data_IF_379450262835
#
_entry.id   IF_379450262835
#
_cell.length_a   1.000
_cell.length_b   1.000
_cell.length_c   1.000
_cell.angle_alpha   90.00
_cell.angle_beta   90.00
_cell.angle_gamma   90.00
#
_symmetry.space_group_name_H-M   'P 1'
#
loop_
_entity.id
_entity.type
_entity.pdbx_description
1 polymer ?
#
# COMPACT_ATOMS: atom_id res chain seq x y z
N UNK A 1 -8.71 -4.43 -80.85
CA UNK A 1 -7.18 -4.45 -80.30
C UNK A 1 -7.78 -4.62 -78.34
N UNK A 2 -7.69 -5.93 -77.83
CA UNK A 2 -7.63 -6.29 -76.46
C UNK A 2 -6.23 -5.77 -76.34
N UNK A 3 -6.49 -5.19 -74.51
CA UNK A 3 -5.89 -5.00 -73.55
C UNK A 3 -6.49 -5.54 -72.36
N UNK A 4 -5.69 -6.66 -72.45
CA UNK A 4 -5.75 -7.55 -71.21
C UNK A 4 -5.09 -7.26 -69.92
N UNK A 5 -5.19 -7.00 -68.79
CA UNK A 5 -4.81 -6.50 -67.82
C UNK A 5 -4.25 -7.65 -66.55
N UNK A 6 -3.00 -7.55 -66.17
CA UNK A 6 -2.12 -8.72 -65.08
C UNK A 6 -3.43 -8.73 -64.45
N UNK A 7 -3.62 -9.47 -63.64
CA UNK A 7 -4.67 -9.65 -62.11
C UNK A 7 -2.79 -10.01 -60.95
N UNK A 8 -2.44 -9.55 -60.55
CA UNK A 8 -1.53 -9.38 -59.60
C UNK A 8 -2.43 -10.02 -58.20
N UNK A 9 -2.21 -10.65 -57.57
CA UNK A 9 -2.69 -11.33 -56.24
C UNK A 9 -1.68 -11.00 -55.35
N UNK A 10 -2.12 -10.25 -54.63
CA UNK A 10 -1.13 -9.70 -53.16
C UNK A 10 -1.69 -10.85 -52.32
N UNK A 11 -0.97 -11.50 -51.84
CA UNK A 11 -1.07 -12.21 -50.66
C UNK A 11 -1.47 -11.85 -49.08
N UNK A 12 -2.71 -11.61 -48.63
CA UNK A 12 -2.74 -10.84 -47.45
C UNK A 12 -1.82 -12.19 -46.25
N UNK A 13 -1.10 -10.96 -45.51
CA UNK A 13 -0.50 -11.57 -44.55
C UNK A 13 -1.30 -12.14 -43.35
N UNK A 14 -1.00 -12.76 -42.56
CA UNK A 14 -1.98 -13.66 -41.69
C UNK A 14 -2.41 -12.07 -40.41
N UNK A 15 -4.14 -12.62 -39.96
CA UNK A 15 -4.48 -11.63 -39.31
C UNK A 15 -3.86 -11.08 -37.85
N UNK A 16 -3.75 -10.05 -37.29
CA UNK A 16 -2.72 -9.27 -35.95
C UNK A 16 -3.75 -10.08 -35.13
N UNK A 17 -4.48 -11.14 -34.42
CA UNK A 17 -4.54 -12.06 -33.40
C UNK A 17 -3.31 -12.80 -33.10
N UNK A 18 -2.53 -13.42 -33.98
CA UNK A 18 -1.29 -14.36 -33.43
C UNK A 18 -0.25 -13.26 -33.02
N UNK A 19 -0.12 -12.12 -33.55
CA UNK A 19 1.06 -11.61 -33.12
C UNK A 19 1.05 -11.39 -31.82
N UNK A 20 -0.91 -11.41 -31.38
CA UNK A 20 -0.60 -10.74 -29.80
C UNK A 20 -0.35 -11.92 -28.62
N UNK A 21 -0.61 -13.37 -29.01
CA UNK A 21 -0.60 -14.14 -28.44
C UNK A 21 0.80 -14.44 -28.05
N UNK A 22 1.39 -14.45 -29.47
CA UNK A 22 2.82 -14.87 -29.17
C UNK A 22 3.59 -14.18 -28.20
N UNK A 23 3.60 -12.84 -28.44
CA UNK A 23 4.32 -11.22 -27.30
C UNK A 23 4.08 -11.66 -26.03
N UNK A 24 2.16 -12.29 -25.59
CA UNK A 24 1.81 -12.62 -24.01
C UNK A 24 2.52 -13.97 -23.51
N UNK A 25 2.72 -14.53 -24.90
CA UNK A 25 3.83 -16.31 -23.92
C UNK A 25 5.22 -15.81 -23.78
N UNK A 26 5.77 -15.19 -24.62
CA UNK A 26 6.83 -14.56 -24.81
C UNK A 26 7.10 -13.71 -23.79
N UNK A 27 6.60 -13.25 -22.83
CA UNK A 27 6.53 -11.81 -21.74
C UNK A 27 5.97 -12.95 -20.64
N UNK A 28 5.36 -13.99 -21.10
CA UNK A 28 5.14 -14.76 -19.73
C UNK A 28 6.41 -16.12 -19.67
N UNK A 29 6.85 -16.02 -20.48
CA UNK A 29 8.54 -17.12 -20.32
C UNK A 29 9.53 -16.14 -19.67
N UNK A 30 9.56 -14.82 -20.40
CA UNK A 30 10.87 -14.03 -19.41
C UNK A 30 10.37 -13.09 -18.53
N UNK A 31 8.99 -13.22 -18.13
CA UNK A 31 8.88 -12.85 -16.76
C UNK A 31 9.34 -13.98 -15.47
N UNK A 32 8.36 -15.33 -16.38
CA UNK A 32 9.33 -16.57 -14.93
C UNK A 32 10.16 -16.52 -15.50
N UNK A 33 11.30 -16.87 -16.10
CA UNK A 33 13.03 -16.07 -16.37
C UNK A 33 13.44 -15.27 -15.26
N UNK A 34 12.90 -13.86 -15.33
CA UNK A 34 12.88 -12.54 -14.60
C UNK A 34 12.66 -13.38 -13.13
N UNK A 35 11.50 -13.69 -13.06
CA UNK A 35 11.14 -14.40 -11.47
C UNK A 35 12.18 -15.36 -10.89
N UNK A 36 12.40 -16.52 -11.83
CA UNK A 36 13.72 -17.47 -12.05
C UNK A 36 14.83 -17.37 -10.94
N UNK A 37 15.46 -15.93 -12.39
CA UNK A 37 16.53 -15.54 -11.83
C UNK A 37 16.45 -14.52 -10.80
N UNK A 38 15.31 -13.79 -10.23
CA UNK A 38 15.14 -13.02 -8.67
C UNK A 38 15.24 -13.91 -7.91
N UNK A 39 14.31 -15.31 -8.17
CA UNK A 39 14.00 -16.12 -7.15
C UNK A 39 15.49 -16.94 -6.67
N UNK A 40 16.28 -17.24 -7.42
CA UNK A 40 17.68 -17.99 -7.47
C UNK A 40 18.29 -16.63 -7.19
N UNK A 41 18.46 -15.53 -7.01
CA UNK A 41 19.43 -14.61 -6.66
C UNK A 41 19.06 -14.45 -5.72
N UNK A 42 17.41 -14.28 -5.35
CA UNK A 42 16.89 -14.17 -3.79
C UNK A 42 17.19 -15.20 -2.83
N UNK A 43 17.61 -16.87 -3.40
CA UNK A 43 17.58 -17.79 -2.35
C UNK A 43 19.33 -17.61 -2.16
N UNK A 44 20.06 -17.12 -2.94
CA UNK A 44 21.57 -17.27 -3.10
C UNK A 44 21.83 -16.27 -2.19
N UNK A 45 21.00 -14.86 -1.90
CA UNK A 45 21.27 -13.87 -1.28
C UNK A 45 20.71 -14.13 0.77
N UNK A 46 19.58 -15.03 0.62
CA UNK A 46 19.61 -15.10 1.57
C UNK A 46 20.49 -16.81 2.28
N UNK A 47 21.48 -17.53 1.54
CA UNK A 47 22.01 -17.94 2.42
C UNK A 47 23.37 -17.99 2.27
N UNK A 48 23.79 -16.55 1.66
CA UNK A 48 24.61 -15.55 1.57
C UNK A 48 24.96 -15.21 3.16
N UNK A 49 23.66 -14.88 3.44
CA UNK A 49 24.00 -13.72 4.62
C UNK A 49 23.76 -14.42 6.25
N UNK A 50 22.99 -15.75 5.84
CA UNK A 50 23.34 -16.52 6.93
C UNK A 50 24.65 -17.16 7.01
N UNK A 51 25.68 -17.43 5.78
CA UNK A 51 26.89 -17.84 6.18
C UNK A 51 27.90 -16.79 6.99
N UNK A 52 27.82 -15.87 5.85
CA UNK A 52 28.18 -13.89 6.49
C UNK A 52 27.95 -13.92 8.24
N UNK A 53 26.79 -14.23 8.80
CA UNK A 53 26.54 -14.42 10.12
C UNK A 53 27.53 -15.45 11.14
N UNK A 54 27.44 -16.63 10.60
CA UNK A 54 28.56 -17.91 11.19
C UNK A 54 29.68 -17.48 10.71
N UNK A 55 30.37 -16.94 9.75
CA UNK A 55 31.85 -16.55 9.72
C UNK A 55 31.96 -15.21 10.60
N UNK A 56 31.46 -14.43 10.72
CA UNK A 56 30.96 -13.04 11.57
C UNK A 56 30.94 -12.99 13.03
N UNK A 57 30.89 -13.94 12.89
CA UNK A 57 30.61 -14.26 15.20
C UNK A 57 32.34 -15.05 15.42
N UNK A 58 33.15 -15.09 14.40
CA UNK A 58 34.47 -15.47 14.53
C UNK A 58 36.13 -14.33 14.73
N UNK A 59 35.55 -13.34 14.06
CA UNK A 59 36.69 -12.36 14.08
C UNK A 59 36.24 -10.66 14.45
N UNK A 60 36.43 -10.68 15.89
CA UNK A 60 36.14 -9.30 16.11
C UNK A 60 37.03 -9.07 18.00
N UNK A 61 37.92 -8.97 17.68
CA UNK A 61 38.71 -8.86 18.91
C UNK A 61 39.06 -7.20 18.90
N UNK A 62 38.59 -6.69 19.89
CA UNK A 62 38.63 -5.16 20.20
C UNK A 62 39.87 -4.22 19.83
N UNK A 63 40.36 -3.56 19.17
CA UNK A 63 40.77 -1.95 19.29
C UNK A 63 40.18 -0.97 20.06
N UNK A 64 40.60 -1.07 21.56
CA UNK A 64 40.11 0.38 22.67
C UNK A 64 41.29 1.26 21.75
N UNK A 65 40.61 2.37 20.65
CA UNK A 65 41.00 3.97 20.21
C UNK A 65 40.21 5.06 21.06
N UNK A 66 41.35 5.50 21.70
CA UNK A 66 40.61 6.80 22.78
C UNK A 66 39.67 7.78 22.18
N UNK A 67 38.84 7.91 22.74
CA UNK A 67 37.75 9.17 22.46
C UNK A 67 36.85 9.40 23.98
N UNK A 68 37.71 10.77 24.66
CA UNK A 68 37.41 10.81 25.81
C UNK A 68 37.14 12.67 25.77
N UNK A 69 36.03 12.71 24.92
CA UNK A 69 35.76 14.21 25.65
C UNK A 69 33.75 14.60 24.77
N UNK A 70 33.32 13.38 24.13
CA UNK A 70 31.97 13.82 24.09
C UNK A 70 30.84 12.85 24.90
N UNK A 71 31.34 12.76 25.87
CA UNK A 71 30.34 11.76 26.86
C UNK A 71 29.60 12.78 28.32
N UNK A 72 29.64 14.13 28.09
CA UNK A 72 28.58 15.30 28.45
C UNK A 72 27.31 15.60 27.59
N UNK A 73 27.37 15.25 26.75
CA UNK A 73 26.37 15.93 25.42
C UNK A 73 25.51 14.48 25.35
N UNK A 74 25.55 13.10 25.55
CA UNK A 74 25.01 12.11 25.48
C UNK A 74 23.68 12.31 25.96
N UNK A 75 23.39 12.45 27.17
CA UNK A 75 22.51 12.65 28.11
C UNK A 75 21.35 13.82 27.33
N UNK A 76 21.66 14.85 27.07
CA UNK A 76 20.90 16.05 26.60
C UNK A 76 20.31 15.26 25.31
N UNK A 77 20.96 15.12 24.80
CA UNK A 77 20.57 14.77 22.87
C UNK A 77 19.75 13.56 22.78
N UNK A 78 19.98 12.43 23.71
CA UNK A 78 19.07 11.44 24.20
C UNK A 78 17.71 11.90 24.36
N UNK A 79 17.74 12.69 25.30
CA UNK A 79 16.21 13.50 25.84
C UNK A 79 15.51 14.18 24.80
N UNK A 80 16.52 15.09 23.79
CA UNK A 80 15.91 15.84 22.51
C UNK A 80 15.32 14.71 21.77
N UNK A 81 15.55 13.39 21.31
CA UNK A 81 15.66 12.83 20.00
C UNK A 81 14.12 11.88 21.39
N UNK A 82 14.06 11.63 21.98
CA UNK A 82 12.89 10.94 22.99
C UNK A 82 11.67 12.03 23.04
N UNK A 83 12.35 13.22 23.81
CA UNK A 83 11.31 14.58 23.17
C UNK A 83 10.55 14.57 21.94
N UNK A 84 11.55 14.77 20.65
CA UNK A 84 11.08 14.65 19.61
C UNK A 84 10.09 13.66 19.04
N UNK A 85 10.57 12.06 19.60
CA UNK A 85 9.55 10.61 19.20
C UNK A 85 8.27 11.25 19.54
N UNK A 86 8.42 11.89 20.73
CA UNK A 86 6.82 11.65 21.48
C UNK A 86 6.07 12.35 21.30
N UNK A 87 6.53 13.01 20.60
CA UNK A 87 5.81 14.34 19.73
C UNK A 87 4.76 13.88 18.31
N UNK A 88 5.01 12.76 18.19
CA UNK A 88 4.23 12.06 16.92
C UNK A 88 3.89 10.34 17.45
N UNK A 89 4.96 9.84 18.02
CA UNK A 89 4.57 8.52 19.23
C UNK A 89 3.76 8.62 20.15
N UNK A 90 3.38 7.74 20.91
CA UNK A 90 2.64 7.42 22.00
C UNK A 90 2.79 6.21 22.45
N UNK A 91 3.49 6.06 23.85
CA UNK A 91 3.15 4.38 24.56
C UNK A 91 2.06 4.12 24.71
N UNK A 92 1.61 3.16 24.16
CA UNK A 92 0.17 2.56 24.94
C UNK A 92 0.22 2.33 26.79
N UNK A 93 -1.37 2.35 27.19
CA UNK A 93 -1.08 2.36 28.48
C UNK A 93 -1.08 0.86 29.23
N UNK A 94 -1.27 -0.04 27.88
CA UNK A 94 -1.40 -1.41 27.94
C UNK A 94 0.20 -1.97 28.31
N UNK A 95 1.28 -1.22 28.04
CA UNK A 95 2.72 -1.42 27.96
C UNK A 95 3.44 -0.48 28.61
N UNK A 96 3.07 -0.29 30.14
CA UNK A 96 4.02 0.55 31.25
C UNK A 96 4.11 1.74 30.86
N UNK A 97 3.50 2.56 30.10
CA UNK A 97 3.84 4.34 29.74
C UNK A 97 5.25 4.32 29.20
N UNK A 98 6.01 3.18 28.46
CA UNK A 98 7.63 3.95 28.81
C UNK A 98 7.78 3.32 27.22
N UNK A 99 8.45 3.89 26.35
CA UNK A 99 8.61 3.55 24.92
C UNK A 99 9.84 2.29 25.31
N UNK A 100 10.05 1.75 24.05
CA UNK A 100 10.56 0.55 23.98
C UNK A 100 12.00 0.85 23.42
N UNK A 101 12.77 0.17 24.63
CA UNK A 101 14.07 0.62 24.64
C UNK A 101 15.19 -0.04 22.71
N UNK A 102 14.16 -0.52 22.25
CA UNK A 102 15.41 -0.93 21.14
C UNK A 102 14.97 0.18 19.88
N UNK A 103 13.40 1.22 20.15
CA UNK A 103 13.29 2.62 19.49
C UNK A 103 14.51 3.56 20.00
N UNK A 104 15.30 3.83 21.24
CA UNK A 104 15.79 4.61 21.93
C UNK A 104 17.33 4.28 20.97
N UNK A 105 17.62 3.32 21.28
CA UNK A 105 18.67 2.74 20.75
C UNK A 105 18.72 2.99 19.15
N UNK A 106 18.29 2.26 18.03
CA UNK A 106 18.28 3.01 17.13
C UNK A 106 18.26 4.15 16.38
N UNK A 107 17.23 5.23 17.32
CA UNK A 107 17.59 6.66 17.23
C UNK A 107 19.17 7.36 17.62
N UNK A 108 19.86 6.45 18.54
CA UNK A 108 21.10 6.63 18.97
C UNK A 108 22.36 6.30 17.67
N UNK A 109 21.91 5.48 17.07
CA UNK A 109 23.00 4.47 15.63
C UNK A 109 22.88 5.27 14.62
N UNK A 110 22.09 6.03 14.54
CA UNK A 110 22.08 6.92 12.96
C UNK A 110 22.71 8.26 12.97
N UNK A 111 23.65 8.68 13.70
CA UNK A 111 24.50 10.08 13.60
C UNK A 111 25.59 9.62 13.64
N UNK A 112 26.45 9.45 12.84
CA UNK A 112 27.72 9.19 11.73
C UNK A 112 28.09 10.05 11.02
N UNK A 113 27.02 11.41 10.99
CA UNK A 113 27.21 12.10 9.46
C UNK A 113 27.95 13.38 10.01
N UNK A 114 29.39 13.64 9.89
CA UNK A 114 30.24 15.14 10.33
C UNK A 114 29.76 15.82 9.77
N UNK A 115 28.79 16.09 9.07
CA UNK A 115 28.20 17.30 8.14
C UNK A 115 27.85 18.58 9.48
N UNK A 116 28.35 19.61 8.75
CA UNK A 116 28.61 20.75 9.62
C UNK A 116 26.88 21.44 9.44
N UNK A 117 26.27 20.91 8.28
CA UNK A 117 25.18 21.78 7.91
C UNK A 117 24.30 20.88 7.19
N UNK A 118 24.37 19.61 7.80
CA UNK A 118 23.37 18.11 7.70
C UNK A 118 22.20 18.23 9.18
N UNK A 119 20.89 18.75 9.28
CA UNK A 119 19.88 18.09 10.09
C UNK A 119 20.35 16.45 9.93
N UNK A 120 20.83 16.41 11.33
CA UNK A 120 20.76 14.90 12.13
C UNK A 120 19.67 14.20 11.46
N UNK A 121 19.91 13.31 10.75
CA UNK A 121 18.51 12.41 10.35
C UNK A 121 18.39 10.98 11.33
N UNK A 122 16.92 11.10 11.97
CA UNK A 122 17.11 9.63 12.24
C UNK A 122 15.99 8.54 12.03
N UNK A 123 16.83 7.68 11.47
CA UNK A 123 16.61 6.18 10.94
C UNK A 123 15.49 5.80 11.51
N UNK A 124 13.80 5.42 11.23
CA UNK A 124 13.17 4.50 12.09
C UNK A 124 12.97 3.38 11.69
N UNK A 125 13.30 1.87 11.97
CA UNK A 125 13.13 0.68 11.38
C UNK A 125 11.68 0.54 10.87
N UNK A 126 11.18 0.48 10.09
CA UNK A 126 10.23 0.46 9.48
C UNK A 126 9.46 -0.95 10.37
N UNK A 127 10.14 -2.20 10.27
CA UNK A 127 9.91 -3.11 10.70
C UNK A 127 9.45 -3.07 12.27
N UNK A 128 10.12 -2.53 12.80
CA UNK A 128 9.86 -2.60 14.44
C UNK A 128 8.91 -1.66 14.82
N UNK A 129 8.83 -0.44 13.71
CA UNK A 129 7.82 0.65 13.93
C UNK A 129 6.34 -0.24 14.04
N UNK A 130 6.14 -0.87 12.85
CA UNK A 130 4.99 -1.86 12.10
C UNK A 130 4.29 -2.53 13.67
N UNK A 131 5.73 -3.35 13.96
CA UNK A 131 5.54 -4.39 15.00
C UNK A 131 4.90 -3.85 16.04
N UNK A 132 5.40 -2.40 16.39
CA UNK A 132 4.80 -1.80 17.76
C UNK A 132 3.76 -1.54 17.63
N UNK A 133 2.75 -0.57 16.42
CA UNK A 133 1.65 0.03 16.10
C UNK A 133 0.55 -1.43 16.34
N UNK A 134 1.04 -2.60 15.30
CA UNK A 134 0.45 -3.51 15.18
C UNK A 134 0.21 -4.59 16.51
N UNK A 135 1.09 -4.51 17.69
CA UNK A 135 0.83 -5.45 18.88
C UNK A 135 0.25 -3.88 19.64
N UNK A 136 -0.33 -2.59 19.17
CA UNK A 136 -1.04 -1.76 20.35
C UNK A 136 0.36 -0.63 21.45
N UNK A 137 1.36 -1.69 20.67
CA UNK A 137 2.29 -0.88 22.02
C UNK A 137 2.80 0.31 21.75
N UNK A 138 2.65 1.37 20.90
CA UNK A 138 2.95 2.70 19.91
C UNK A 138 1.51 2.93 19.25
N UNK A 139 1.19 4.18 19.55
CA UNK A 139 0.26 4.53 18.80
C UNK A 139 0.86 6.13 17.72
N UNK A 140 0.16 6.35 16.92
CA UNK A 140 0.57 7.33 16.17
C UNK A 140 -0.56 8.66 16.68
N UNK A 141 0.05 9.42 17.09
CA UNK A 141 -0.74 10.95 16.97
C UNK A 141 -1.12 11.23 15.77
N UNK A 142 -2.80 11.76 15.66
CA UNK A 142 -3.58 11.44 14.47
C UNK A 142 -3.31 13.02 14.17
N UNK A 143 -3.03 14.20 15.22
CA UNK A 143 -2.86 15.47 14.80
C UNK A 143 -1.44 16.59 15.82
N UNK A 144 -0.94 17.05 14.55
CA UNK A 144 0.44 17.71 15.00
C UNK A 144 -0.04 19.26 14.60
N UNK A 145 0.42 20.27 15.90
CA UNK A 145 0.04 21.46 15.91
C UNK A 145 1.73 21.87 14.76
N UNK A 146 1.28 22.58 13.85
CA UNK A 146 2.38 23.39 13.28
C UNK A 146 2.19 24.53 13.86
N UNK A 147 2.88 25.59 14.06
CA UNK A 147 2.70 27.16 14.95
C UNK A 147 3.10 27.48 13.51
N UNK A 148 2.71 28.00 12.71
CA UNK A 148 3.12 28.65 10.96
C UNK A 148 2.41 30.32 11.16
N UNK A 149 3.90 31.04 12.16
CA UNK A 149 3.21 32.16 12.77
C UNK A 149 1.76 32.43 13.66
N UNK A 150 0.56 33.05 12.61
CA UNK A 150 0.06 32.79 13.83
C UNK A 150 -1.88 32.04 13.31
N UNK A 151 -1.48 31.07 12.11
CA UNK A 151 -2.23 30.15 11.50
C UNK A 151 -1.55 28.84 12.31
N UNK A 152 -2.79 27.98 12.87
CA UNK A 152 -2.28 26.75 13.88
C UNK A 152 -2.74 25.66 12.99
N UNK A 153 -1.51 24.78 11.94
CA UNK A 153 -2.17 24.29 10.73
C UNK A 153 -1.97 22.86 11.58
N UNK A 154 -3.02 21.70 11.13
CA UNK A 154 -3.22 20.67 11.75
C UNK A 154 -2.38 19.31 10.49
N UNK A 155 -1.06 19.49 10.91
CA UNK A 155 -0.57 18.02 9.90
C UNK A 155 -0.68 16.62 10.71
N UNK A 156 -0.98 15.60 10.04
CA UNK A 156 -0.44 14.25 10.10
C UNK A 156 0.86 14.16 10.39
N UNK A 157 1.66 14.01 11.68
CA UNK A 157 3.10 13.56 11.13
C UNK A 157 2.90 11.95 10.54
N UNK A 158 2.15 11.12 10.60
CA UNK A 158 2.51 9.93 9.43
C UNK A 158 2.75 10.69 8.01
N UNK A 159 1.78 11.37 7.65
CA UNK A 159 2.27 11.71 6.09
C UNK A 159 3.23 12.53 6.21
N UNK A 160 4.14 13.53 6.87
CA UNK A 160 5.36 13.82 6.57
C UNK A 160 6.48 12.94 7.19
N UNK A 161 6.47 12.06 7.92
CA UNK A 161 7.30 10.46 8.09
C UNK A 161 6.96 10.27 6.99
N UNK A 162 5.91 9.74 6.13
CA UNK A 162 6.27 8.79 4.45
C UNK A 162 6.99 9.61 3.71
N UNK A 163 6.73 10.41 3.83
CA UNK A 163 7.34 12.02 2.72
C UNK A 163 8.62 12.22 3.32
N UNK A 164 9.45 11.93 3.88
CA UNK A 164 10.79 11.62 4.63
C UNK A 164 10.88 13.13 5.21
N UNK A 165 9.68 14.03 5.20
CA UNK A 165 10.06 15.44 5.61
C UNK A 165 9.67 15.83 7.08
N UNK A 166 9.47 14.76 7.84
CA UNK A 166 8.95 14.88 9.11
C UNK A 166 10.28 15.42 10.37
N UNK A 167 9.95 16.45 10.73
CA UNK A 167 11.06 17.51 11.15
C UNK A 167 10.51 17.95 12.72
N UNK A 168 11.66 17.31 13.79
CA UNK A 168 11.32 17.83 15.42
C UNK A 168 12.19 17.96 15.93
N UNK A 169 12.27 19.21 16.70
CA UNK A 169 13.71 19.69 17.08
C UNK A 169 14.80 19.75 16.34
N UNK A 170 14.79 19.82 15.46
CA UNK A 170 15.92 19.95 14.37
C UNK A 170 16.44 18.43 13.95
N UNK A 171 15.63 17.59 14.41
CA UNK A 171 15.94 16.23 13.63
C UNK A 171 15.18 15.76 12.50
N UNK A 172 15.51 15.24 11.36
CA UNK A 172 14.77 14.97 10.28
C UNK A 172 14.47 13.26 10.18
N UNK A 173 13.48 12.82 10.10
CA UNK A 173 13.02 11.57 10.94
C UNK A 173 12.55 11.16 9.48
N UNK A 174 13.22 9.68 8.92
CA UNK A 174 12.96 8.70 7.79
C UNK A 174 12.52 7.36 7.82
N UNK A 175 11.91 6.98 7.54
CA UNK A 175 11.79 5.14 7.82
C UNK A 175 12.55 4.56 6.83
N UNK A 176 13.40 3.71 7.33
CA UNK A 176 14.51 2.80 6.86
C UNK A 176 13.75 1.28 6.75
N UNK A 177 13.60 1.16 5.41
CA UNK A 177 12.96 -0.23 4.96
C UNK A 177 13.99 -1.23 5.02
N UNK A 178 14.12 -2.36 6.01
CA UNK A 178 14.96 -2.82 6.28
C UNK A 178 14.22 -4.50 5.14
N UNK A 179 15.79 -5.03 4.85
CA UNK A 179 15.84 -6.20 3.82
C UNK A 179 14.37 -7.36 3.72
N UNK A 180 14.42 -7.42 5.13
CA UNK A 180 12.83 -8.22 5.18
C UNK A 180 11.77 -7.93 4.75
N UNK A 181 11.53 -6.64 4.81
CA UNK A 181 10.12 -5.95 4.57
C UNK A 181 10.26 -5.91 2.88
N UNK A 182 11.39 -5.31 2.39
CA UNK A 182 11.10 -5.33 0.88
C UNK A 182 11.09 -6.96 0.00
N UNK A 183 11.80 -8.27 0.97
CA UNK A 183 11.38 -9.27 0.22
C UNK A 183 10.15 -9.89 0.23
N UNK A 184 9.67 -9.77 1.46
CA UNK A 184 8.42 -9.42 2.28
C UNK A 184 6.77 -9.23 1.33
N UNK A 185 7.35 -7.50 0.58
CA UNK A 185 6.33 -7.32 -0.11
C UNK A 185 6.28 -7.87 -1.63
N UNK A 186 8.05 -7.74 -1.79
CA UNK A 186 8.54 -8.10 -2.91
C UNK A 186 7.28 -9.92 -3.53
N UNK A 187 8.01 -10.49 -2.39
CA UNK A 187 7.02 -12.25 -2.61
C UNK A 187 5.30 -11.47 -2.33
N UNK A 188 4.71 -10.86 -1.73
CA UNK A 188 3.74 -11.06 -1.52
C UNK A 188 2.89 -10.40 -2.73
N UNK A 189 3.77 -9.58 -3.61
CA UNK A 189 3.43 -9.02 -4.80
C UNK A 189 3.22 -9.88 -6.38
N UNK A 190 4.25 -10.54 -6.14
CA UNK A 190 4.31 -11.78 -7.26
C UNK A 190 3.83 -13.15 -7.00
N UNK A 191 3.55 -13.64 -5.58
CA UNK A 191 2.84 -15.07 -5.37
C UNK A 191 1.48 -14.27 -5.35
N UNK A 192 1.23 -13.46 -4.73
CA UNK A 192 -1.15 -13.42 -4.65
C UNK A 192 -1.21 -12.61 -6.00
N UNK A 193 -0.23 -11.87 -6.69
CA UNK A 193 -1.04 -11.57 -8.30
C UNK A 193 -1.13 -12.11 -8.92
N UNK A 194 0.56 -13.28 -9.38
CA UNK A 194 0.10 -13.88 -10.26
C UNK A 194 0.49 -15.73 -10.06
N UNK A 195 0.42 -16.00 -8.84
CA UNK A 195 0.56 -17.35 -8.57
C UNK A 195 -0.86 -18.39 -7.86
N UNK A 196 -1.89 -16.95 -7.70
CA UNK A 196 -3.14 -17.27 -7.48
C UNK A 196 -4.35 -17.80 -8.01
N UNK A 197 -4.07 -19.26 -8.22
CA UNK A 197 -5.35 -20.22 -8.85
C UNK A 197 -6.54 -20.37 -7.84
N UNK A 198 -6.34 -19.97 -6.48
CA UNK A 198 -7.18 -19.71 -5.76
C UNK A 198 -8.28 -18.85 -6.00
N UNK A 199 -9.18 -19.43 -5.83
CA UNK A 199 -10.51 -18.94 -6.20
C UNK A 199 -11.40 -18.22 -5.28
N UNK A 200 -10.77 -16.81 -5.02
CA UNK A 200 -10.68 -15.84 -4.38
C UNK A 200 -11.97 -14.84 -5.50
N UNK A 201 -13.26 -15.36 -4.98
CA UNK A 201 -14.00 -14.53 -6.35
C UNK A 201 -14.27 -13.52 -5.23
N UNK A 202 -14.14 -12.33 -6.07
CA UNK A 202 -15.06 -10.65 -5.21
C UNK A 202 -16.15 -10.72 -4.22
N UNK A 203 -16.88 -10.79 -3.39
CA UNK A 203 -17.80 -11.25 -2.83
C UNK A 203 -19.04 -9.91 -3.35
N UNK A 204 -19.58 -10.08 -4.42
CA UNK A 204 -20.71 -9.24 -4.88
C UNK A 204 -21.24 -9.09 -3.19
N UNK A 205 -21.44 -7.58 -2.42
CA UNK A 205 -22.25 -7.74 -1.46
C UNK A 205 -23.70 -6.71 -1.71
N UNK A 206 -24.79 -7.52 -1.67
CA UNK A 206 -25.70 -6.94 -1.47
C UNK A 206 -25.91 -5.89 0.01
N UNK A 207 -25.75 -4.39 -0.46
CA UNK A 207 -25.57 -3.76 1.00
C UNK A 207 -26.87 -3.96 2.02
N UNK A 208 -26.36 -4.92 3.03
CA UNK A 208 -27.76 -5.16 4.03
C UNK A 208 -28.10 -3.83 4.89
N UNK A 209 -28.90 -3.25 4.22
CA UNK A 209 -29.83 -2.08 4.92
C UNK A 209 -31.23 -2.86 5.31
N UNK A 210 -31.89 -2.29 6.69
CA UNK A 210 -32.92 -2.64 7.59
C UNK A 210 -33.75 -2.56 6.80
N UNK A 211 -34.96 -3.51 7.24
CA UNK A 211 -36.10 -3.44 6.25
C UNK A 211 -37.06 -2.14 6.26
N UNK A 212 -36.69 -1.31 5.63
CA UNK A 212 -37.17 0.02 5.52
C UNK A 212 -38.27 -0.11 4.24
N UNK A 213 -39.37 0.49 4.22
CA UNK A 213 -40.56 0.17 3.51
C UNK A 213 -40.28 0.73 2.29
N UNK A 214 -41.28 -0.19 1.09
CA UNK A 214 -41.28 0.24 -0.04
C UNK A 214 -40.91 1.80 -1.08
N UNK A 215 -40.30 2.10 -1.03
CA UNK A 215 -39.34 2.95 -1.95
C UNK A 215 -38.81 2.25 -2.56
N UNK A 216 -38.99 1.90 -4.02
CA UNK A 216 -38.27 1.93 -4.77
C UNK A 216 -36.65 3.02 -5.25
N UNK A 217 -36.06 2.79 -4.20
CA UNK A 217 -34.32 3.43 -4.10
C UNK A 217 -33.55 2.58 -4.86
N UNK A 218 -33.48 1.79 -5.96
CA UNK A 218 -32.58 1.30 -6.49
C UNK A 218 -30.98 1.96 -6.54
N UNK A 219 -31.07 1.44 -5.31
CA UNK A 219 -29.24 1.70 -5.25
C UNK A 219 -28.46 0.93 -6.36
N UNK A 220 -27.73 1.43 -6.90
CA UNK A 220 -26.75 0.85 -7.84
C UNK A 220 -25.61 -0.37 -7.31
N UNK A 221 -25.44 -1.54 -8.08
CA UNK A 221 -24.87 -2.52 -7.69
C UNK A 221 -23.57 -2.46 -7.34
N UNK A 222 -22.76 -2.24 -6.40
CA UNK A 222 -21.63 -1.86 -5.90
C UNK A 222 -20.29 -2.94 -6.11
N UNK A 223 -19.77 -3.05 -6.61
CA UNK A 223 -18.27 -3.90 -6.75
C UNK A 223 -16.75 -3.30 -6.00
N UNK A 224 -15.82 -3.21 -5.29
CA UNK A 224 -14.75 -3.23 -4.85
C UNK A 224 -13.72 -4.12 -5.53
N UNK A 225 -12.39 -3.62 -6.26
CA UNK A 225 -11.75 -4.50 -6.89
C UNK A 225 -10.77 -4.36 -5.68
N UNK A 226 -10.51 -3.87 -4.95
CA UNK A 226 -9.46 -3.93 -3.97
C UNK A 226 -9.21 -5.28 -3.42
N UNK A 227 -9.90 -6.08 -2.60
CA UNK A 227 -10.50 -7.19 -2.81
C UNK A 227 -10.20 -8.37 -3.54
N UNK A 228 -10.60 -8.16 -5.15
CA UNK A 228 -10.20 -9.22 -5.89
C UNK A 228 -8.80 -9.33 -6.07
N UNK A 229 -9.01 -11.12 -6.39
CA UNK A 229 -7.65 -11.31 -7.22
C UNK A 229 -7.39 -10.81 -8.17
N UNK A 230 -6.08 -10.33 -8.40
CA UNK A 230 -5.64 -9.66 -9.82
C UNK A 230 -5.54 -10.93 -11.07
N UNK A 231 -5.54 -12.00 -11.26
CA UNK A 231 -5.49 -12.78 -11.66
C UNK A 231 -7.12 -13.33 -12.09
N UNK A 232 -8.22 -13.01 -11.23
CA UNK A 232 -9.68 -13.35 -11.37
C UNK A 232 -10.21 -11.70 -11.73
N UNK A 233 -9.72 -10.41 -11.73
CA UNK A 233 -10.08 -9.14 -12.23
C UNK A 233 -11.13 -9.21 -13.40
N UNK A 234 -10.89 -9.72 -15.11
CA UNK A 234 -11.76 -9.43 -15.87
C UNK A 234 -12.67 -10.75 -15.85
N UNK A 235 -12.60 -11.68 -15.09
CA UNK A 235 -13.73 -12.29 -14.93
C UNK A 235 -14.94 -11.85 -13.66
N UNK A 236 -14.00 -11.34 -12.74
CA UNK A 236 -15.00 -10.83 -11.74
C UNK A 236 -15.40 -9.25 -12.07
N UNK A 237 -15.07 -8.30 -12.88
CA UNK A 237 -15.00 -7.18 -14.00
C UNK A 237 -16.77 -8.09 -15.04
N UNK A 238 -16.57 -8.79 -15.37
CA UNK A 238 -16.94 -9.81 -16.60
C UNK A 238 -18.75 -9.95 -16.20
N UNK A 239 -18.54 -10.57 -14.92
CA UNK A 239 -19.45 -11.03 -13.61
C UNK A 239 -20.45 -9.80 -13.03
N UNK A 240 -19.78 -9.09 -12.99
CA UNK A 240 -20.16 -7.88 -12.61
C UNK A 240 -21.26 -7.06 -13.18
N UNK A 241 -21.00 -6.82 -14.93
CA UNK A 241 -21.25 -6.50 -15.51
C UNK A 241 -22.11 -7.18 -16.30
N UNK A 242 -22.39 -8.29 -15.85
CA UNK A 242 -23.51 -9.32 -16.34
C UNK A 242 -24.94 -8.87 -15.72
N UNK A 243 -24.72 -8.88 -14.34
CA UNK A 243 -25.48 -8.76 -13.29
C UNK A 243 -26.15 -7.45 -12.94
N UNK A 244 -25.79 -6.68 -13.96
CA UNK A 244 -25.93 -5.30 -13.95
C UNK A 244 -27.38 -5.64 -14.60
N UNK A 245 -28.74 -5.27 -14.51
CA UNK A 245 -30.01 -4.88 -15.58
C UNK A 245 -29.61 -4.22 -16.41
N UNK A 246 -30.84 -4.45 -17.74
CA UNK A 246 -30.74 -3.73 -18.39
C UNK A 246 -31.46 -2.06 -18.55
N UNK A 247 -30.69 -0.82 -18.65
CA UNK A 247 -30.88 0.17 -18.13
C UNK A 247 -30.44 0.45 -16.70
N UNK A 248 -30.21 -0.02 -16.21
CA UNK A 248 -29.43 -0.19 -14.65
C UNK A 248 -27.97 0.88 -14.83
N UNK A 249 -27.56 0.95 -13.06
CA UNK A 249 -26.13 1.10 -12.80
C UNK A 249 -25.41 0.42 -12.43
N UNK A 250 -24.46 0.63 -12.12
CA UNK A 250 -22.84 -0.47 -11.44
C UNK A 250 -21.82 0.71 -10.81
N UNK A 251 -21.85 0.53 -9.93
CA UNK A 251 -20.30 1.17 -9.22
C UNK A 251 -19.55 0.49 -8.95
N UNK A 252 -18.28 1.02 -9.49
CA UNK A 252 -16.98 0.23 -9.76
C UNK A 252 -15.97 0.82 -8.76
N UNK A 253 -15.65 0.27 -8.01
CA UNK A 253 -14.48 0.72 -6.87
C UNK A 253 -12.94 0.31 -7.00
N UNK A 254 -12.03 0.75 -7.01
CA UNK A 254 -10.68 0.38 -6.63
C UNK A 254 -9.88 1.19 -6.28
N UNK A 255 -8.45 1.18 -5.76
CA UNK A 255 -7.68 1.76 -5.63
C UNK A 255 -6.25 1.78 -6.35
N UNK A 256 -5.72 2.30 -6.96
CA UNK A 256 -4.03 2.39 -8.01
C UNK A 256 -3.33 2.87 -7.10
N UNK A 257 -1.78 2.37 -7.79
CA UNK A 257 -1.19 3.49 -7.23
C UNK A 257 -0.40 4.66 -8.15
N UNK A 258 -0.26 5.41 -7.59
CA UNK A 258 -0.30 7.08 -8.36
C UNK A 258 0.85 6.76 -9.31
N UNK A 259 0.94 7.21 -10.75
CA UNK A 259 1.27 7.00 -12.01
C UNK A 259 3.23 7.71 -11.66
N UNK A 260 3.39 8.34 -10.79
CA UNK A 260 4.67 8.94 -10.26
C UNK A 260 5.27 8.04 -8.96
N UNK A 261 4.81 6.89 -8.92
CA UNK A 261 5.66 6.05 -7.80
C UNK A 261 6.39 4.85 -8.44
N UNK A 262 7.21 5.04 -8.50
CA UNK A 262 8.46 3.72 -9.11
C UNK A 262 8.11 2.68 -9.03
N UNK A 263 8.17 1.46 -9.70
CA UNK A 263 8.03 0.13 -9.46
C UNK A 263 9.40 0.01 -8.22
N UNK A 264 8.69 -1.28 -7.57
CA UNK A 264 9.51 -1.32 -6.26
C UNK A 264 10.15 0.18 -5.53
N UNK A 265 10.13 0.96 -5.18
CA UNK A 265 10.16 2.02 -4.70
C UNK A 265 10.14 1.75 -3.03
N UNK A 266 10.94 3.00 -2.41
CA UNK A 266 10.24 2.90 -0.97
C UNK A 266 9.39 3.19 -0.54
N UNK A 267 8.37 4.34 -1.68
CA UNK A 267 7.34 4.48 -1.53
C UNK A 267 6.41 3.70 -1.86
N UNK A 268 6.70 2.63 -2.71
CA UNK A 268 6.03 1.49 -3.04
C UNK A 268 5.33 0.73 -2.50
N UNK A 269 6.66 0.75 -1.78
CA UNK A 269 6.77 -0.77 -0.20
C UNK A 269 6.14 0.10 0.93
N UNK A 270 5.78 1.32 1.06
CA UNK A 270 4.82 2.16 2.10
C UNK A 270 3.98 1.95 1.42
N UNK A 271 3.29 2.41 0.83
CA UNK A 271 1.82 2.22 -0.19
C UNK A 271 1.66 0.36 0.53
N UNK A 272 2.25 -0.55 -0.14
CA UNK A 272 1.89 -1.50 0.03
C UNK A 272 1.98 -2.06 1.38
N UNK A 273 2.12 -1.63 2.46
CA UNK A 273 1.72 -2.05 4.04
C UNK A 273 -0.01 -1.70 4.37
N UNK A 274 -0.09 -1.07 3.74
CA UNK A 274 -1.99 -0.81 3.76
C UNK A 274 -3.02 -1.83 2.94
N UNK A 275 -1.92 -2.20 2.06
CA UNK A 275 -2.99 -3.63 1.92
C UNK A 275 -2.72 -4.98 1.91
N UNK A 276 -1.71 -4.99 2.44
CA UNK A 276 -0.97 -6.23 2.80
C UNK A 276 -1.58 -6.77 3.98
N UNK A 277 -2.14 -5.83 4.78
CA UNK A 277 -2.98 -5.64 6.19
C UNK A 277 -4.30 -5.02 5.79
N UNK A 278 -5.37 -5.21 4.71
CA UNK A 278 -6.66 -4.94 4.64
C UNK A 278 -7.17 -4.78 6.28
N UNK A 279 -7.79 -4.04 6.25
CA UNK A 279 -9.14 -3.26 7.35
C UNK A 279 -10.17 -4.32 7.34
N UNK A 280 -10.27 -4.67 6.55
CA UNK A 280 -11.65 -5.81 6.81
C UNK A 280 -11.06 -7.31 6.52
N UNK A 281 -11.31 -8.23 7.10
CA UNK A 281 -10.94 -9.84 7.16
C UNK A 281 -11.06 -10.04 6.01
N UNK A 282 -10.80 -9.90 4.93
CA UNK A 282 -10.61 -10.12 3.23
C UNK A 282 -9.00 -10.30 3.35
N UNK A 283 -9.05 -11.51 2.09
CA UNK A 283 -7.67 -12.25 2.06
C UNK A 283 -6.67 -10.59 1.31
N UNK A 284 -5.74 -10.57 1.97
CA UNK A 284 -4.84 -9.62 1.31
C UNK A 284 -4.54 -9.78 0.10
N UNK A 285 -5.02 -8.73 -0.98
CA UNK A 285 -4.75 -8.85 -2.72
C UNK A 285 -3.62 -7.86 -2.70
N UNK A 286 -2.88 -8.09 -3.69
CA UNK A 286 -1.76 -6.48 -4.15
C UNK A 286 -2.56 -6.20 -5.71
N UNK A 287 -3.63 -6.17 -5.62
CA UNK A 287 -3.92 -5.78 -7.37
C UNK A 287 -4.14 -4.37 -6.97
N UNK A 288 -4.14 -3.38 -5.89
CA UNK A 288 -3.86 -2.56 -6.10
C UNK A 288 -2.73 -1.81 -6.16
N UNK A 289 -1.64 -2.49 -6.21
CA UNK A 289 -0.32 -1.71 -6.48
C UNK A 289 0.16 -2.65 -8.01
N UNK A 290 -1.32 -3.28 -8.91
CA UNK A 290 -0.65 -3.99 -10.00
C UNK A 290 -1.77 -3.11 -10.89
N UNK A 291 -2.94 -2.57 -10.48
CA UNK A 291 -3.98 -2.09 -11.45
C UNK A 291 -3.50 -0.69 -12.04
N UNK A 292 -4.05 -0.04 -13.45
CA UNK A 292 -3.99 1.40 -13.49
C UNK A 292 -5.52 2.09 -13.59
N UNK A 293 -6.03 2.64 -13.68
CA UNK A 293 -6.84 3.09 -14.13
C UNK A 293 -7.22 3.03 -15.71
N UNK A 294 -6.32 2.77 -16.70
CA UNK A 294 -6.54 2.65 -18.11
C UNK A 294 -7.01 1.23 -18.59
N UNK A 295 -6.42 0.32 -17.57
CA UNK A 295 -6.41 -0.96 -17.96
C UNK A 295 -8.23 -1.58 -17.22
N UNK A 296 -8.18 -0.79 -16.37
CA UNK A 296 -9.41 -1.41 -15.53
C UNK A 296 -11.05 -0.47 -16.91
N UNK A 297 -10.68 0.67 -16.88
CA UNK A 297 -11.50 1.53 -18.07
C UNK A 297 -11.55 0.15 -19.53
N UNK A 298 -10.50 0.16 -19.92
CA UNK A 298 -10.46 -1.15 -21.44
C UNK A 298 -10.88 -2.24 -20.89
N UNK A 299 -10.60 -2.90 -19.71
CA UNK A 299 -11.38 -3.97 -19.49
C UNK A 299 -12.79 -4.27 -19.48
N UNK A 300 -13.17 -2.83 -18.68
CA UNK A 300 -15.11 -2.72 -19.21
C UNK A 300 -15.63 -2.69 -19.94
N UNK A 301 -14.87 -1.62 -20.89
CA UNK A 301 -15.24 -1.34 -22.26
C UNK A 301 -15.18 -2.80 -23.42
N UNK A 302 -14.03 -3.61 -23.67
CA UNK A 302 -14.11 -4.77 -24.49
C UNK A 302 -14.66 -5.94 -23.68
N UNK A 303 -15.09 -5.56 -22.14
CA UNK A 303 -15.70 -7.65 -21.58
C UNK A 303 -17.37 -7.01 -22.40
N UNK A 304 -17.97 -6.29 -23.60
CA UNK A 304 -18.92 -6.57 -24.07
C UNK A 304 -19.24 -7.30 -25.20
N UNK A 305 -19.42 -8.72 -24.99
CA UNK A 305 -19.81 -9.40 -25.98
C UNK A 305 -21.21 -8.63 -27.35
N UNK A 306 -20.60 -8.78 -28.31
CA UNK A 306 -21.30 -8.61 -29.20
C UNK A 306 -22.88 -8.24 -29.02
N UNK A 307 -23.20 -9.28 -28.52
CA UNK A 307 -24.52 -8.96 -27.94
C UNK A 307 -25.37 -8.96 -26.90
N UNK A 308 -24.83 -7.88 -25.55
CA UNK A 308 -24.86 -7.18 -25.10
C UNK A 308 -25.00 -5.88 -25.13
N UNK A 309 -25.76 -4.82 -24.86
CA UNK A 309 -25.30 -3.40 -24.80
C UNK A 309 -24.18 -2.81 -24.79
N UNK A 310 -23.78 -2.00 -25.46
CA UNK A 310 -22.33 -1.55 -24.98
C UNK A 310 -21.88 -0.69 -23.72
N UNK A 311 -21.47 -1.39 -22.37
CA UNK A 311 -21.23 -0.65 -21.40
C UNK A 311 -20.68 0.73 -21.56
N UNK A 312 -21.38 1.75 -21.02
CA UNK A 312 -20.98 2.91 -20.92
C UNK A 312 -20.71 4.03 -19.92
N UNK A 313 -19.78 4.33 -19.87
CA UNK A 313 -19.22 4.75 -18.24
C UNK A 313 -19.34 6.38 -18.16
N UNK A 314 -20.36 6.29 -17.47
CA UNK A 314 -21.22 7.30 -17.01
C UNK A 314 -20.00 8.63 -16.23
N UNK A 315 -19.47 7.98 -15.35
CA UNK A 315 -18.53 8.92 -14.63
C UNK A 315 -17.13 8.31 -14.14
N UNK A 316 -16.20 8.87 -14.33
CA UNK A 316 -14.77 8.30 -13.23
C UNK A 316 -14.39 9.38 -12.32
N UNK A 317 -14.86 8.80 -11.27
CA UNK A 317 -14.01 10.22 -10.20
C UNK A 317 -13.19 9.90 -9.13
N UNK A 318 -12.55 10.54 -9.11
CA UNK A 318 -11.21 10.47 -7.36
C UNK A 318 -11.83 10.51 -6.17
N UNK A 319 -11.86 9.63 -5.83
CA UNK A 319 -12.60 9.86 -4.20
C UNK A 319 -11.72 9.43 -3.27
N UNK A 320 -9.97 9.78 -3.03
CA UNK A 320 -9.27 9.49 -2.41
C UNK A 320 -9.19 10.78 -0.99
N UNK A 321 -9.81 11.79 -1.22
CA UNK A 321 -9.80 12.52 -0.39
C UNK A 321 -10.91 12.56 0.67
N UNK A 322 -12.42 11.71 0.35
CA UNK A 322 -13.28 11.54 1.18
C UNK A 322 -13.37 10.14 1.53
N UNK A 323 -12.75 8.84 0.56
CA UNK A 323 -12.25 7.73 1.33
C UNK A 323 -10.94 8.31 2.70
N UNK A 324 -10.08 8.97 2.50
CA UNK A 324 -9.46 9.70 3.37
C UNK A 324 -9.61 10.00 4.82
N UNK A 325 -10.83 10.92 4.89
CA UNK A 325 -11.75 11.57 5.29
C UNK A 325 -12.41 10.16 5.97
N UNK A 326 -12.91 9.66 5.39
CA UNK A 326 -14.22 8.52 5.73
C UNK A 326 -13.48 7.96 6.96
N UNK A 327 -12.00 7.31 6.70
CA UNK A 327 -11.16 6.27 7.27
C UNK A 327 -10.76 7.35 8.84
N UNK A 328 -10.62 8.47 8.75
CA UNK A 328 -10.02 8.92 9.56
C UNK A 328 -11.47 9.78 10.88
N UNK A 329 -12.55 9.31 10.48
CA UNK A 329 -13.47 9.38 10.81
C UNK A 329 -13.70 8.24 11.34
N UNK A 330 -14.04 7.08 10.93
CA UNK A 330 -14.23 5.75 11.19
C UNK A 330 -13.21 5.47 12.58
N UNK A 331 -12.03 5.95 12.40
CA UNK A 331 -11.11 5.66 13.49
C UNK A 331 -11.48 6.59 14.95
N UNK A 332 -11.84 7.52 14.63
CA UNK A 332 -12.35 8.75 15.46
C UNK A 332 -14.10 8.46 16.53
N UNK A 333 -14.46 7.81 15.26
CA UNK A 333 -16.27 7.23 16.06
C UNK A 333 -15.84 6.33 17.26
N UNK A 334 -14.67 5.07 16.34
CA UNK A 334 -14.80 3.70 17.24
C UNK A 334 -13.69 4.31 18.70
N UNK A 335 -13.07 5.17 18.59
CA UNK A 335 -12.14 5.35 19.42
C UNK A 335 -12.98 6.16 20.88
N UNK A 336 -13.95 7.20 20.48
CA UNK A 336 -14.97 7.65 21.35
C UNK A 336 -16.14 6.59 22.01
N UNK A 337 -16.28 5.44 21.64
CA UNK A 337 -17.16 4.66 22.19
C UNK A 337 -16.54 3.27 23.16
N UNK A 338 -16.70 3.57 24.14
CA UNK A 338 -16.63 3.08 25.19
C UNK A 338 -16.75 1.36 25.11
N UNK A 339 -18.08 0.77 24.73
CA UNK A 339 -18.74 -0.06 24.27
C UNK A 339 -17.90 -1.34 22.96
N UNK A 340 -17.46 -0.64 22.47
CA UNK A 340 -16.85 -1.47 21.08
C UNK A 340 -15.05 -2.00 21.42
N UNK A 341 -14.41 -1.54 22.04
CA UNK A 341 -13.38 -1.91 22.49
C UNK A 341 -13.28 -3.80 22.90
N UNK A 342 -14.63 -4.05 23.50
CA UNK A 342 -14.94 -5.56 23.96
C UNK A 342 -15.12 -6.55 22.44
N UNK A 343 -15.41 -6.07 21.58
CA UNK A 343 -15.71 -6.96 20.74
C UNK A 343 -14.82 -7.94 19.91
N UNK A 344 -13.66 -7.09 19.84
CA UNK A 344 -12.21 -7.61 18.82
C UNK A 344 -10.97 -7.76 19.55
N UNK A 345 -10.83 -7.58 20.74
CA UNK A 345 -9.98 -7.42 21.75
C UNK A 345 -8.96 -6.50 21.01
N UNK A 346 -8.43 -5.54 22.28
CA UNK A 346 -7.74 -4.57 22.24
C UNK A 346 -6.73 -4.43 21.00
N UNK A 347 -5.98 -5.52 21.10
CA UNK A 347 -5.00 -5.50 19.94
C UNK A 347 -5.32 -5.62 18.73
N UNK A 348 -6.50 -6.40 18.57
CA UNK A 348 -6.74 -6.84 16.88
C UNK A 348 -7.53 -5.12 16.56
N UNK A 349 -8.26 -4.46 17.58
CA UNK A 349 -8.75 -2.93 17.06
C UNK A 349 -7.11 -1.97 16.63
N UNK A 350 -6.11 -2.03 17.48
CA UNK A 350 -4.74 -1.48 17.07
C UNK A 350 -4.29 -1.35 15.91
N UNK A 351 -4.32 -3.02 16.12
CA UNK A 351 -3.97 -3.51 14.33
C UNK A 351 -4.61 -2.96 13.04
N UNK A 352 -6.07 -2.56 13.63
CA UNK A 352 -7.31 -2.39 12.07
C UNK A 352 -7.06 -0.86 12.13
N UNK A 353 -6.87 -0.08 13.52
CA UNK A 353 -6.30 1.50 13.92
C UNK A 353 -5.17 2.19 13.00
N UNK A 354 -4.04 1.23 13.17
CA UNK A 354 -3.12 1.61 12.74
C UNK A 354 -2.99 1.52 11.14
N UNK A 355 -3.62 0.27 10.60
CA UNK A 355 -3.63 0.45 8.88
C UNK A 355 -5.24 1.21 8.54
N UNK A 356 -6.20 1.64 8.96
CA UNK A 356 -6.88 2.92 8.65
C UNK A 356 -6.26 4.12 8.45
N UNK A 357 -5.38 4.39 9.43
CA UNK A 357 -4.18 6.10 9.87
C UNK A 357 -3.50 6.06 8.54
N UNK A 358 -2.82 4.66 8.24
CA UNK A 358 -1.80 4.38 7.14
C UNK A 358 -2.25 4.53 5.78
N UNK A 359 -3.29 3.83 5.74
CA UNK A 359 -4.22 4.02 3.97
C UNK A 359 -5.00 5.25 4.49
N UNK A 360 -5.33 6.51 5.06
CA UNK A 360 -5.67 7.88 5.02
C UNK A 360 -4.15 8.21 4.36
N UNK A 361 -3.37 8.08 5.55
CA UNK A 361 -2.21 8.75 5.21
C UNK A 361 -1.59 8.89 3.25
N UNK A 362 -1.71 7.58 2.80
CA UNK A 362 -1.07 7.40 1.47
C UNK A 362 -2.13 7.33 0.32
N UNK A 363 -3.13 7.79 0.98
CA UNK A 363 -4.39 8.60 0.18
C UNK A 363 -4.39 10.04 -0.04
N UNK A 364 -3.95 10.47 1.33
CA UNK A 364 -4.16 11.93 1.39
C UNK A 364 -2.81 12.77 0.52
N UNK A 365 -1.43 11.84 0.74
CA UNK A 365 -0.45 12.31 0.30
C UNK A 365 -0.59 11.96 -1.37
N UNK A 366 -1.07 11.28 -2.25
CA UNK A 366 -1.77 11.06 -3.68
C UNK A 366 -0.47 10.17 -3.69
N UNK A 367 -0.49 8.82 -2.93
CA UNK A 367 0.61 7.75 -3.44
C UNK A 367 -0.31 6.78 -4.13
N UNK A 368 -0.93 6.85 -3.52
CA UNK A 368 -2.49 5.54 -3.76
C UNK A 368 -3.59 6.54 -4.12
N UNK A 369 -4.38 6.02 -4.93
CA UNK A 369 -5.77 7.11 -5.75
C UNK A 369 -6.73 5.94 -5.30
N UNK A 370 -7.84 6.81 -5.04
CA UNK A 370 -9.24 5.68 -5.24
C UNK A 370 -9.99 6.14 -5.87
N UNK A 371 -10.04 5.47 -7.28
CA UNK A 371 -11.56 5.93 -8.25
C UNK A 371 -12.71 5.02 -7.91
N UNK A 372 -13.83 5.98 -8.56
CA UNK A 372 -15.49 5.26 -8.42
C UNK A 372 -15.51 5.73 -9.59
N UNK A 373 -16.12 4.56 -10.49
CA UNK A 373 -16.31 4.57 -11.96
C UNK A 373 -17.82 3.94 -11.84
N UNK A 374 -18.80 5.37 -12.27
CA UNK A 374 -20.08 4.34 -12.48
C UNK A 374 -20.54 4.41 -13.91
N UNK A 375 -20.90 2.91 -14.06
CA UNK A 375 -21.40 2.16 -15.36
C UNK A 375 -22.03 2.38 -15.48
N UNK A 376 -23.13 2.26 -16.33
CA UNK A 376 -24.68 1.78 -17.08
C UNK A 376 -24.60 0.59 -18.20
N UNK A 377 -25.51 0.38 -18.40
CA UNK A 377 -25.94 -0.56 -19.24
C UNK A 377 -27.00 -0.80 -19.77
#
# INVERSE_FOLDING_TARGET
MDFTSPKTQLALSKPPRELFLDLNSSLNSLFLLVLSIFCCSFLSLLSYTSLKKVLGYACSTTTAGTAITSSLNIPRRRHRIFRALSSFVIPTPLVKSRFPANFLRLAISSSGSNSANSLDTVEIDLALLLTYLFSGRLELRERWKENEGNNVKFLNPLELLLKGTLEVDGYRYKLKIGRKIWASVSSWVFLAGYGGNLTTTATVSPQSAPPARFTRDIRPLKIDLDSASYASLETTLKAFIISIPSGGQGLVEFSVLAPQIKWFSTEFVLCAISFRHPVSNDTPTPTPMLLSLKQILSSACTSSSSDLSPLQIISCTNSSSERSSALCQAVRDRDSGEGRRNAYGEGAWMRKRSIMIWQAAVLHIGWVQRWVVVVSK
#
